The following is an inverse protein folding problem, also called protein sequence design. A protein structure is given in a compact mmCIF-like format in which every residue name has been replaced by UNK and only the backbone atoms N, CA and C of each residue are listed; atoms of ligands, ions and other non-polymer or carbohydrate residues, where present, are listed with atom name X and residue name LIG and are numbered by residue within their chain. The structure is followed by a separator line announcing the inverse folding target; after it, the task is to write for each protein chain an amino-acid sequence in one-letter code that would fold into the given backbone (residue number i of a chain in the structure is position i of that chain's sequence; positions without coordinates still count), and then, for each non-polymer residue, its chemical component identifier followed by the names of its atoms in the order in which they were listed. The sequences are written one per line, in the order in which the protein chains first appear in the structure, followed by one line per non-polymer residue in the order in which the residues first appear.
data_IF_073542386146
#
_entry.id   IF_073542386146
#
_cell.length_a   1.000
_cell.length_b   1.000
_cell.length_c   1.000
_cell.angle_alpha   90.00
_cell.angle_beta   90.00
_cell.angle_gamma   90.00
#
_symmetry.space_group_name_H-M   'P 1'
#
loop_
_entity.id
_entity.type
_entity.pdbx_description
1 polymer ?
#
# COMPACT_ATOMS: atom_id res chain seq x y z
N UNK A 1 1.44 -4.49 5.21
CA UNK A 1 2.10 -5.00 4.34
C UNK A 1 1.58 -4.98 3.10
N UNK A 2 0.22 -5.77 2.91
CA UNK A 2 -0.75 -5.26 1.67
C UNK A 2 -0.76 -4.16 1.18
N UNK A 3 -1.40 -3.15 1.92
CA UNK A 3 -1.36 -2.26 1.42
C UNK A 3 -0.76 -1.01 1.51
N UNK A 4 0.46 -0.95 2.16
CA UNK A 4 1.61 -0.28 2.27
C UNK A 4 2.31 -0.17 1.10
N UNK A 5 2.87 -1.84 0.62
CA UNK A 5 3.49 -1.97 -1.03
C UNK A 5 2.87 -1.81 -1.81
N UNK A 6 1.01 -1.51 -2.13
CA UNK A 6 0.37 -1.03 -2.96
C UNK A 6 0.36 -2.68 -3.63
N UNK A 7 0.60 -3.65 -3.13
CA UNK A 7 0.29 -5.03 -3.94
C UNK A 7 -1.02 -5.19 -4.13
N UNK A 8 -1.78 -5.11 -3.56
CA UNK A 8 -3.53 -4.62 -4.01
C UNK A 8 -3.92 -3.87 -4.73
N UNK A 9 -3.63 -2.76 -5.01
CA UNK A 9 -4.18 -1.79 -5.56
C UNK A 9 -3.86 -1.68 -6.72
N UNK A 10 -2.74 -2.87 -7.16
CA UNK A 10 -2.40 -2.64 -8.87
C UNK A 10 -1.39 -2.05 -8.93
N UNK A 11 -1.11 -0.68 -8.14
CA UNK A 11 0.40 0.42 -8.10
C UNK A 11 1.23 -0.09 -8.57
N UNK A 12 1.52 -1.31 -7.75
CA UNK A 12 3.23 -2.31 -8.21
C UNK A 12 3.26 -3.12 -9.75
N UNK A 13 1.71 -2.98 -9.93
CA UNK A 13 2.15 -3.52 -11.50
C UNK A 13 2.17 -2.50 -12.46
N UNK A 14 1.78 -1.73 -12.05
CA UNK A 14 1.59 -0.32 -13.23
C UNK A 14 3.23 0.19 -13.22
N UNK A 15 3.49 0.22 -12.15
CA UNK A 15 4.97 1.15 -11.82
C UNK A 15 6.42 -0.43 -12.38
N UNK A 16 5.44 -1.77 -12.40
CA UNK A 16 6.31 -2.58 -13.20
C UNK A 16 6.44 -2.58 -14.46
N UNK A 17 5.13 -1.80 -15.09
CA UNK A 17 5.05 -1.77 -16.66
C UNK A 17 5.94 -0.26 -16.87
N UNK A 18 6.57 0.72 -15.85
CA UNK A 18 7.39 1.94 -16.44
C UNK A 18 8.89 1.07 -15.92
N UNK A 19 9.17 0.37 -15.63
CA UNK A 19 10.55 -0.57 -15.35
C UNK A 19 11.15 -1.10 -16.72
N UNK A 20 12.31 -0.03 -16.58
CA UNK A 20 13.25 -0.65 -18.12
C UNK A 20 13.89 -1.90 -17.55
N UNK A 21 14.18 -2.62 -18.68
CA UNK A 21 14.16 -4.35 -18.90
C UNK A 21 15.81 -4.08 -18.11
N UNK A 22 16.56 -3.30 -17.98
CA UNK A 22 17.96 -2.94 -17.50
C UNK A 22 17.70 -3.50 -15.89
N UNK A 23 16.52 -2.85 -14.96
CA UNK A 23 16.34 -3.21 -13.51
C UNK A 23 16.10 -4.12 -12.94
N UNK A 24 16.99 -4.39 -11.93
CA UNK A 24 16.69 -5.49 -10.97
C UNK A 24 15.36 -5.71 -10.30
N UNK A 25 14.82 -6.11 -10.64
CA UNK A 25 13.18 -5.83 -9.63
C UNK A 25 13.56 -6.73 -8.52
N UNK A 26 13.90 -7.65 -8.03
CA UNK A 26 13.96 -8.45 -6.86
C UNK A 26 14.37 -7.59 -6.16
N UNK A 27 15.92 -7.08 -6.55
CA UNK A 27 16.57 -5.93 -5.63
C UNK A 27 16.03 -5.04 -5.57
N UNK A 28 15.30 -4.25 -5.89
CA UNK A 28 14.68 -2.96 -5.84
C UNK A 28 13.58 -3.15 -5.17
N UNK A 29 12.34 -4.39 -5.29
CA UNK A 29 11.41 -4.70 -4.28
C UNK A 29 11.81 -4.96 -3.13
N UNK A 30 13.27 -5.87 -2.57
CA UNK A 30 13.85 -5.75 -1.61
C UNK A 30 14.46 -4.98 -0.42
N UNK A 31 14.05 -3.76 -1.55
CA UNK A 31 14.75 -2.34 -0.59
C UNK A 31 13.38 -1.78 -0.15
N UNK A 32 12.58 -1.92 -1.34
CA UNK A 32 11.39 -1.17 -1.33
C UNK A 32 10.85 -1.58 0.38
N UNK A 33 10.77 -3.24 0.44
CA UNK A 33 10.08 -3.76 1.11
C UNK A 33 10.97 -4.01 2.59
N UNK A 34 12.32 -3.17 2.76
CA UNK A 34 12.93 -3.15 3.89
C UNK A 34 13.13 -1.50 4.59
N UNK A 35 12.71 -0.61 3.70
CA UNK A 35 12.51 0.52 3.56
C UNK A 35 11.29 0.90 4.36
N UNK A 36 10.24 0.38 3.96
CA UNK A 36 8.77 0.13 4.20
C UNK A 36 8.43 -0.37 5.58
N UNK A 37 9.66 -1.17 6.27
CA UNK A 37 9.69 -1.87 7.45
C UNK A 37 10.03 -1.08 8.44
N UNK A 38 10.99 -0.66 8.05
CA UNK A 38 11.88 0.86 8.60
C UNK A 38 11.13 1.85 8.82
N UNK A 39 10.69 2.29 8.24
CA UNK A 39 10.04 3.54 8.60
C UNK A 39 8.05 3.14 9.20
N UNK A 40 7.88 1.74 9.28
CA UNK A 40 6.87 1.72 10.37
C UNK A 40 7.25 1.25 11.35
N UNK A 41 8.93 0.75 11.58
CA UNK A 41 8.95 0.34 12.96
C UNK A 41 9.32 1.47 13.70
N UNK A 42 10.02 2.87 12.56
CA UNK A 42 10.26 4.12 13.31
C UNK A 42 9.23 4.63 13.59
N UNK A 43 8.07 4.84 12.74
CA UNK A 43 6.70 5.50 13.68
C UNK A 43 5.81 4.43 14.71
N UNK A 44 6.08 3.62 14.73
CA UNK A 44 5.56 2.73 15.75
C UNK A 44 6.53 3.01 17.30
N UNK A 45 7.84 3.14 17.09
CA UNK A 45 9.12 3.83 18.11
C UNK A 45 8.40 5.23 18.62
N UNK A 46 8.07 5.95 17.90
CA UNK A 46 7.49 7.08 18.43
C UNK A 46 6.22 7.42 18.96
N UNK A 47 5.20 6.54 18.19
CA UNK A 47 3.27 6.59 18.50
C UNK A 47 3.16 5.86 19.84
N UNK A 48 3.73 4.51 20.08
CA UNK A 48 3.48 3.70 20.69
C UNK A 48 3.68 4.13 22.47
N UNK A 49 5.37 4.58 22.70
CA UNK A 49 5.74 5.60 23.72
C UNK A 49 5.17 6.36 24.51
N UNK A 50 4.44 7.60 22.76
CA UNK A 50 3.90 8.89 23.16
C UNK A 50 2.43 8.41 23.55
N UNK A 51 1.46 7.42 22.99
CA UNK A 51 0.57 7.18 23.75
C UNK A 51 0.38 6.54 25.06
N UNK A 52 1.64 5.75 25.30
CA UNK A 52 1.34 5.16 26.64
C UNK A 52 2.00 6.33 27.85
N UNK A 53 2.30 7.25 27.69
CA UNK A 53 2.35 8.92 28.63
C UNK A 53 1.13 9.12 28.89
N UNK A 54 0.03 9.34 28.05
CA UNK A 54 -1.08 10.13 27.81
C UNK A 54 -2.33 8.68 28.48
N UNK A 55 -2.02 8.09 28.76
CA UNK A 55 -2.60 6.75 29.46
C UNK A 55 -3.49 6.05 28.68
N UNK A 56 -3.94 6.51 27.36
CA UNK A 56 -4.81 6.06 26.14
C UNK A 56 -4.41 4.65 25.96
N UNK A 57 -5.49 3.86 25.49
CA UNK A 57 -5.81 2.67 25.34
C UNK A 57 -4.71 2.32 23.52
N UNK A 58 -4.22 0.81 23.69
CA UNK A 58 -3.90 0.97 22.30
C UNK A 58 -4.00 0.22 21.31
N UNK A 59 -5.72 0.95 21.25
CA UNK A 59 -7.07 0.42 20.25
C UNK A 59 -6.97 1.32 19.43
N UNK A 60 -6.80 2.46 19.58
CA UNK A 60 -6.42 3.42 18.73
C UNK A 60 -5.47 3.79 17.24
N UNK A 61 -6.37 3.32 16.17
CA UNK A 61 -5.84 2.76 14.82
C UNK A 61 -6.39 4.05 13.86
N UNK A 62 -5.72 3.74 12.49
CA UNK A 62 -6.51 4.49 11.58
C UNK A 62 -6.59 6.35 11.52
N UNK A 63 -7.07 6.94 10.68
CA UNK A 63 -7.10 7.98 10.52
C UNK A 63 -7.53 8.98 11.89
N UNK A 64 -8.27 8.47 12.39
CA UNK A 64 -8.54 9.05 14.06
C UNK A 64 -7.11 9.31 15.05
N UNK A 65 -6.24 8.04 14.73
CA UNK A 65 -4.69 7.94 15.47
C UNK A 65 -4.24 9.22 15.06
N UNK A 66 -3.88 9.30 13.53
CA UNK A 66 -2.95 10.46 12.72
C UNK A 66 -3.92 12.11 12.82
N UNK A 67 -5.34 12.13 12.42
CA UNK A 67 -5.94 13.56 12.89
C UNK A 67 -6.52 14.00 14.10
N UNK A 68 -6.81 13.06 15.13
CA UNK A 68 -7.27 13.62 16.00
C UNK A 68 -6.16 13.10 17.49
N UNK A 69 -5.78 11.86 17.85
CA UNK A 69 -5.31 11.91 18.80
C UNK A 69 -3.88 12.43 18.36
N UNK A 70 -2.98 12.15 17.78
CA UNK A 70 -1.67 12.82 17.32
C UNK A 70 -1.68 14.20 17.99
N UNK A 71 -2.96 15.32 16.88
CA UNK A 71 -2.65 16.46 17.48
C UNK A 71 -3.15 16.88 18.73
N UNK A 72 -4.06 16.54 19.78
CA UNK A 72 -4.42 16.05 21.02
C UNK A 72 -2.68 16.00 21.60
N UNK A 73 -2.24 15.22 21.63
CA UNK A 73 -0.88 14.60 21.87
C UNK A 73 0.26 15.99 22.09
N UNK A 74 0.37 16.32 20.18
CA UNK A 74 0.95 17.25 20.42
C UNK A 74 0.99 18.92 21.20
N UNK A 75 -0.16 19.07 21.58
CA UNK A 75 -1.26 20.20 21.80
C UNK A 75 -0.62 20.46 23.40
N UNK A 76 -0.07 19.16 23.91
CA UNK A 76 0.28 19.20 24.99
C UNK A 76 1.43 19.42 24.98
N UNK A 77 2.40 19.28 24.36
CA UNK A 77 4.29 19.71 24.26
C UNK A 77 4.34 20.95 24.39
N UNK A 78 5.54 21.00 24.99
CA UNK A 78 6.09 22.65 24.84
C UNK A 78 6.69 22.90 23.64
N UNK A 79 6.60 23.96 22.70
CA UNK A 79 6.51 23.74 21.06
C UNK A 79 5.71 23.69 20.20
N UNK A 80 4.67 23.32 20.90
CA UNK A 80 3.65 22.64 20.12
C UNK A 80 3.34 23.39 18.85
N UNK A 81 2.99 24.49 18.54
CA UNK A 81 2.86 25.05 17.54
C UNK A 81 3.76 24.61 16.57
N UNK A 82 5.22 25.01 16.48
CA UNK A 82 6.24 24.41 15.59
C UNK A 82 6.06 23.00 15.33
N UNK A 83 6.20 22.11 16.16
CA UNK A 83 5.70 20.26 16.30
C UNK A 83 4.82 20.32 15.56
N UNK A 84 3.47 21.26 15.64
CA UNK A 84 2.34 20.51 14.65
C UNK A 84 2.42 21.08 13.03
N UNK A 85 2.73 22.31 12.93
CA UNK A 85 3.27 22.32 11.17
C UNK A 85 4.15 21.60 10.90
N UNK A 86 5.34 21.62 11.47
CA UNK A 86 6.18 20.50 10.45
C UNK A 86 5.18 18.91 10.36
N UNK A 87 4.54 18.43 11.44
CA UNK A 87 3.74 17.17 11.23
C UNK A 87 2.84 17.51 10.33
N UNK A 88 2.03 18.37 10.27
CA UNK A 88 0.78 18.81 9.49
C UNK A 88 1.66 19.03 7.86
N UNK A 89 2.82 19.89 7.49
CA UNK A 89 3.63 19.92 6.10
C UNK A 89 3.69 18.00 5.74
N UNK A 90 4.36 17.09 6.65
CA UNK A 90 4.97 15.81 6.44
C UNK A 90 3.88 15.27 6.19
N UNK A 91 2.77 15.35 6.88
CA UNK A 91 1.57 14.06 6.86
C UNK A 91 0.80 14.76 5.32
N UNK A 92 0.92 16.06 4.67
CA UNK A 92 0.17 16.45 3.28
C UNK A 92 1.30 16.11 2.58
N UNK A 93 2.64 16.16 2.40
CA UNK A 93 3.52 15.58 1.61
C UNK A 93 3.55 14.46 1.36
N UNK A 94 2.98 13.77 2.50
CA UNK A 94 2.71 12.29 2.24
C UNK A 94 1.78 11.47 1.78
N UNK A 95 0.85 12.31 2.25
CA UNK A 95 -0.81 12.36 1.71
C UNK A 95 -0.22 12.23 0.09
N UNK A 96 -0.30 13.46 -0.35
CA UNK A 96 -0.10 14.01 -1.75
C UNK A 96 1.00 12.78 -2.62
N UNK A 97 1.90 12.38 -1.89
CA UNK A 97 2.59 10.99 -2.26
C UNK A 97 2.21 9.85 -3.00
N UNK A 98 1.40 9.39 -2.06
CA UNK A 98 0.61 8.21 -1.46
C UNK A 98 -0.88 8.36 -2.72
N UNK A 99 -1.47 9.67 -2.82
CA UNK A 99 -2.67 10.05 -3.84
C UNK A 99 -1.92 9.97 -5.69
N UNK A 100 -0.90 10.07 -5.36
CA UNK A 100 -0.19 9.91 -7.00
C UNK A 100 0.04 8.81 -7.55
N UNK A 101 0.60 7.81 -5.63
CA UNK A 101 1.11 6.36 -6.72
C UNK A 101 -0.34 5.60 -6.47
N UNK A 102 -1.71 5.86 -5.73
CA UNK A 102 -3.15 5.49 -5.61
C UNK A 102 -4.11 5.93 -7.27
N UNK A 103 -3.90 6.51 -7.49
CA UNK A 103 -4.23 7.33 -8.79
C UNK A 103 -3.66 6.82 -10.37
N UNK A 104 -2.39 6.50 -10.12
CA UNK A 104 -2.12 5.86 -11.47
C UNK A 104 -2.24 4.80 -11.75
N UNK A 105 -2.60 3.36 -11.59
CA UNK A 105 -3.36 2.81 -11.78
C UNK A 105 -4.88 2.77 -12.53
N UNK A 106 -6.09 3.40 -12.11
CA UNK A 106 -7.28 4.00 -12.44
C UNK A 106 -6.89 4.68 -13.91
N UNK A 107 -5.79 5.87 -13.66
CA UNK A 107 -5.27 6.71 -14.64
C UNK A 107 -5.39 6.02 -15.68
N UNK A 108 -4.01 4.76 -15.66
CA UNK A 108 -3.50 4.08 -16.32
C UNK A 108 -4.88 3.21 -17.36
N UNK A 109 -5.21 3.03 -16.66
CA UNK A 109 -6.63 1.84 -16.79
C UNK A 109 -8.22 2.79 -17.81
N UNK A 110 -7.96 4.44 -17.43
CA UNK A 110 -8.84 4.95 -18.31
C UNK A 110 -8.34 5.15 -19.36
N UNK A 111 -6.65 5.55 -18.89
CA UNK A 111 -6.30 5.70 -20.66
C UNK A 111 -6.50 4.72 -22.04
N UNK A 112 -6.05 3.39 -21.08
CA UNK A 112 -6.18 2.40 -21.89
C UNK A 112 -7.75 2.06 -22.44
N UNK A 113 -8.43 2.24 -21.79
CA UNK A 113 -9.76 1.41 -22.11
C UNK A 113 -10.99 2.90 -23.06
N UNK A 114 -10.46 3.71 -22.78
CA UNK A 114 -11.24 5.15 -23.28
C UNK A 114 -10.44 5.97 -24.23
N UNK A 115 -9.34 5.36 -24.56
CA UNK A 115 -8.45 5.76 -25.72
C UNK A 115 -8.05 7.18 -25.50
N UNK A 116 -8.06 7.39 -24.46
CA UNK A 116 -8.06 9.16 -24.09
C UNK A 116 -6.32 9.03 -23.99
N UNK A 117 -6.40 10.94 -23.78
CA UNK A 117 -4.86 11.31 -23.24
C UNK A 117 -4.55 11.38 -21.81
N UNK A 118 -3.41 11.23 -21.20
CA UNK A 118 -3.17 11.46 -19.56
C UNK A 118 -4.09 12.91 -19.31
N UNK A 119 -3.69 13.62 -19.50
CA UNK A 119 -4.61 14.76 -18.95
C UNK A 119 -6.21 14.95 -18.79
N UNK A 120 -6.98 14.33 -19.89
CA UNK A 120 -8.33 13.59 -19.50
C UNK A 120 -8.48 12.78 -18.75
N UNK A 121 -7.89 11.69 -18.55
CA UNK A 121 -7.93 10.34 -17.56
C UNK A 121 -7.38 10.99 -16.65
N UNK A 122 -6.96 12.15 -16.12
CA UNK A 122 -6.54 12.36 -15.08
C UNK A 122 -7.47 13.31 -13.99
N UNK A 123 -7.86 14.20 -15.28
CA UNK A 123 -9.50 15.13 -14.31
C UNK A 123 -10.62 14.15 -14.59
N UNK A 124 -11.30 13.18 -15.59
CA UNK A 124 -11.42 12.24 -14.84
C UNK A 124 -11.16 11.72 -13.77
N UNK A 125 -10.32 11.02 -13.41
CA UNK A 125 -10.48 10.54 -12.07
C UNK A 125 -10.37 11.30 -10.82
N UNK A 126 -9.72 12.36 -11.47
CA UNK A 126 -9.91 13.23 -9.82
C UNK A 126 -11.31 13.82 -9.67
N UNK A 127 -12.42 13.80 -10.52
CA UNK A 127 -13.30 14.21 -10.76
C UNK A 127 -14.21 13.22 -9.91
N UNK A 128 -13.96 11.84 -10.17
CA UNK A 128 -14.58 10.66 -9.47
C UNK A 128 -13.91 10.74 -8.14
N UNK A 129 -13.22 10.44 -7.26
CA UNK A 129 -12.95 10.80 -6.54
C UNK A 129 -13.06 11.69 -5.70
N UNK A 130 -13.07 12.93 -6.10
CA UNK A 130 -13.82 14.15 -5.25
C UNK A 130 -15.10 13.85 -5.04
N UNK A 131 -15.76 13.52 -5.97
CA UNK A 131 -17.18 12.87 -5.35
C UNK A 131 -17.77 11.57 -4.55
N UNK A 132 -16.41 10.43 -5.08
CA UNK A 132 -16.56 9.54 -4.07
C UNK A 132 -16.23 9.86 -2.39
N UNK A 133 -15.53 10.47 -2.61
CA UNK A 133 -14.37 11.08 -1.11
C UNK A 133 -15.75 11.42 -0.09
N UNK A 134 -16.57 13.11 -1.18
CA UNK A 134 -17.43 13.38 -0.35
C UNK A 134 -18.69 12.76 0.07
N UNK A 135 -19.04 11.75 -0.65
CA UNK A 135 -19.80 10.66 -0.54
C UNK A 135 -19.69 9.99 0.65
N UNK A 136 -18.76 9.19 1.17
CA UNK A 136 -17.90 8.45 2.00
C UNK A 136 -17.25 8.81 2.95
N UNK A 137 -17.24 10.41 3.44
CA UNK A 137 -16.58 10.99 4.77
C UNK A 137 -17.24 10.46 6.07
N UNK A 138 -18.53 10.21 5.94
CA UNK A 138 -19.17 9.50 7.19
C UNK A 138 -18.73 8.28 7.40
N UNK A 139 -18.09 7.08 6.68
CA UNK A 139 -17.83 6.17 6.78
C UNK A 139 -16.24 5.52 6.54
N UNK A 140 -15.34 6.73 6.13
CA UNK A 140 -14.24 6.65 6.08
C UNK A 140 -13.36 5.34 6.53
N UNK A 141 -13.51 5.11 8.19
CA UNK A 141 -12.55 4.09 8.27
C UNK A 141 -13.52 2.44 7.73
N UNK A 142 -14.69 2.72 7.98
CA UNK A 142 -14.97 1.29 7.45
C UNK A 142 -15.08 1.21 6.26
N UNK A 143 -14.76 1.88 5.36
CA UNK A 143 -14.40 1.44 4.03
C UNK A 143 -12.51 1.45 4.11
N UNK A 144 -12.30 2.07 4.71
CA UNK A 144 -10.62 1.47 5.07
C UNK A 144 -10.36 0.09 5.08
N UNK A 145 -11.41 -0.18 6.12
CA UNK A 145 -11.70 -1.72 6.63
C UNK A 145 -11.98 -2.63 5.62
N UNK A 146 -13.06 -2.30 5.14
CA UNK A 146 -13.20 -3.04 3.71
C UNK A 146 -12.00 -3.34 2.82
N UNK A 147 -11.47 -2.44 2.35
CA UNK A 147 -10.47 -2.43 1.94
C UNK A 147 -9.51 -3.26 2.26
N UNK A 148 -8.79 -3.08 3.22
CA UNK A 148 -7.79 -3.69 4.04
C UNK A 148 -8.11 -5.18 4.27
N UNK A 149 -8.70 -5.46 5.02
CA UNK A 149 -9.42 -6.92 5.03
C UNK A 149 -9.60 -7.47 4.18
N UNK A 150 -10.61 -7.13 3.45
CA UNK A 150 -10.80 -8.33 1.99
C UNK A 150 -10.42 -7.88 0.97
N UNK A 151 -10.31 -6.58 0.20
CA UNK A 151 -10.08 -5.96 -1.19
C UNK A 151 -8.37 -6.50 -1.47
N UNK A 152 -7.76 -6.32 -0.47
CA UNK A 152 -6.22 -6.12 -0.54
C UNK A 152 -5.80 -7.41 -0.45
N UNK A 153 -6.16 -8.38 0.30
CA UNK A 153 -5.42 -10.21 0.48
C UNK A 153 -6.27 -10.52 -0.86
N UNK A 154 -7.44 -10.43 -1.18
CA UNK A 154 -8.19 -10.79 -2.52
C UNK A 154 -6.89 -10.35 -3.75
N UNK A 155 -6.56 -9.02 -3.92
CA UNK A 155 -5.87 -8.99 -4.93
C UNK A 155 -4.41 -9.64 -5.27
N UNK A 156 -4.17 -9.28 -4.18
CA UNK A 156 -2.63 -10.11 -3.75
C UNK A 156 -2.69 -11.74 -4.16
N UNK A 157 -3.80 -11.94 -3.83
CA UNK A 157 -3.86 -13.45 -4.09
C UNK A 157 -4.08 -13.73 -5.52
N UNK A 158 -4.95 -12.86 -6.13
CA UNK A 158 -5.58 -13.14 -7.76
C UNK A 158 -4.13 -12.85 -8.39
N UNK A 159 -3.24 -11.61 -7.98
CA UNK A 159 -2.08 -11.22 -8.70
C UNK A 159 -1.15 -12.23 -8.90
N UNK A 160 -1.03 -13.25 -7.30
CA UNK A 160 -0.16 -14.14 -7.23
C UNK A 160 -0.29 -15.26 -8.24
N UNK A 161 -2.02 -15.83 -8.34
CA UNK A 161 -2.07 -17.08 -9.23
C UNK A 161 -2.29 -16.71 -10.43
N UNK A 162 -2.36 -15.51 -11.13
CA UNK A 162 -2.29 -14.95 -12.27
C UNK A 162 -0.56 -15.08 -12.32
N UNK A 163 0.47 -14.53 -12.03
CA UNK A 163 1.72 -14.70 -11.71
C UNK A 163 2.44 -16.05 -12.12
N UNK A 164 1.78 -17.21 -11.02
CA UNK A 164 2.67 -17.94 -10.65
C UNK A 164 1.76 -19.48 -11.02
N UNK A 165 0.46 -19.43 -11.26
CA UNK A 165 0.23 -20.65 -12.19
C UNK A 165 -0.31 -20.54 -13.28
N UNK A 166 -0.82 -19.35 -13.68
CA UNK A 166 -1.25 -19.06 -15.16
C UNK A 166 -0.48 -18.66 -16.22
N UNK A 167 0.56 -17.45 -15.89
CA UNK A 167 1.84 -17.35 -16.60
C UNK A 167 3.17 -18.30 -16.42
N UNK A 168 2.98 -19.13 -15.60
CA UNK A 168 3.82 -20.30 -15.37
C UNK A 168 5.21 -19.73 -15.71
N UNK A 169 6.18 -20.68 -14.89
CA UNK A 169 7.48 -21.18 -14.67
C UNK A 169 8.56 -20.30 -15.62
N UNK A 170 8.15 -20.52 -16.57
CA UNK A 170 9.18 -20.33 -17.55
C UNK A 170 9.20 -18.63 -17.70
N UNK A 171 8.31 -17.96 -17.72
CA UNK A 171 7.84 -17.06 -18.00
C UNK A 171 7.92 -15.66 -16.38
N UNK A 172 7.82 -16.25 -15.30
CA UNK A 172 8.48 -15.76 -13.73
C UNK A 172 9.67 -15.51 -14.50
N UNK A 173 10.82 -16.87 -14.33
CA UNK A 173 11.93 -16.73 -14.35
C UNK A 173 12.55 -15.83 -15.28
N UNK A 174 11.77 -15.69 -16.77
CA UNK A 174 12.55 -14.74 -17.85
C UNK A 174 12.10 -13.05 -17.18
N UNK A 175 11.15 -13.07 -16.39
CA UNK A 175 10.71 -11.55 -15.79
C UNK A 175 11.86 -11.15 -14.68
N UNK A 176 11.72 -12.25 -14.00
CA UNK A 176 12.66 -12.20 -12.35
C UNK A 176 13.87 -11.93 -12.79
N UNK A 177 14.30 -12.80 -13.65
CA UNK A 177 15.72 -12.14 -14.12
C UNK A 177 16.24 -11.03 -15.02
N UNK A 178 15.54 -10.10 -15.24
CA UNK A 178 15.86 -9.50 -16.37
C UNK A 178 16.72 -8.29 -15.66
N UNK A 179 17.97 -7.60 -16.37
CA UNK A 179 17.97 -6.54 -15.80
C UNK A 179 19.59 -7.14 -14.87
N UNK A 180 19.53 -8.55 -14.47
CA UNK A 180 20.32 -9.50 -13.26
C UNK A 180 21.72 -9.77 -14.13
N UNK A 181 22.98 -9.77 -13.88
CA UNK A 181 24.12 -10.53 -13.89
C UNK A 181 24.00 -12.20 -13.10
N UNK A 182 23.38 -12.03 -12.12
CA UNK A 182 23.19 -13.29 -11.85
C UNK A 182 21.60 -14.01 -11.23
N UNK A 183 21.59 -14.94 -12.01
CA UNK A 183 19.85 -15.85 -12.06
C UNK A 183 19.47 -15.91 -10.69
N UNK A 184 18.61 -15.72 -10.34
CA UNK A 184 17.75 -15.61 -9.10
C UNK A 184 17.82 -17.23 -9.01
N UNK A 185 17.51 -17.83 -7.68
CA UNK A 185 17.40 -18.90 -7.17
C UNK A 185 16.09 -19.46 -7.83
N UNK A 186 16.55 -20.73 -8.51
CA UNK A 186 15.06 -21.70 -8.92
C UNK A 186 13.92 -22.25 -7.91
N UNK A 187 14.45 -21.70 -6.62
CA UNK A 187 13.45 -22.16 -5.56
C UNK A 187 12.34 -20.85 -5.68
N UNK A 188 12.82 -19.73 -6.28
CA UNK A 188 11.53 -18.37 -6.03
C UNK A 188 10.56 -18.69 -6.52
N UNK A 189 10.12 -19.71 -7.55
CA UNK A 189 9.15 -19.89 -8.06
C UNK A 189 8.22 -20.53 -7.78
N UNK A 190 7.88 -21.53 -7.00
CA UNK A 190 7.76 -22.95 -5.51
C UNK A 190 7.34 -21.76 -4.36
N UNK A 191 8.65 -21.72 -4.14
CA UNK A 191 7.86 -20.66 -2.65
C UNK A 191 7.20 -19.87 -2.88
N UNK A 192 7.33 -19.22 -3.86
CA UNK A 192 5.78 -17.72 -4.12
C UNK A 192 4.49 -18.64 -4.11
N UNK A 193 4.53 -19.62 -4.99
CA UNK A 193 3.78 -20.41 -5.99
C UNK A 193 3.18 -21.35 -4.75
N UNK A 194 3.51 -21.78 -3.72
CA UNK A 194 3.07 -22.98 -2.27
C UNK A 194 3.45 -22.33 -1.37
N UNK A 195 3.83 -20.77 -1.00
CA UNK A 195 3.56 -20.31 0.57
C UNK A 195 3.10 -19.12 0.55
N UNK A 196 3.81 -18.12 -0.97
CA UNK A 196 2.72 -16.92 -1.38
C UNK A 196 1.21 -16.44 -0.92
N UNK A 197 1.18 -17.97 -2.31
CA UNK A 197 -0.50 -17.64 -2.54
C UNK A 197 -1.61 -18.04 -1.31
N UNK A 198 -0.47 -19.67 -0.84
CA UNK A 198 -2.02 -19.59 0.71
C UNK A 198 -1.67 -18.61 1.46
N UNK A 199 -0.47 -18.44 1.98
CA UNK A 199 -0.99 -17.00 2.59
C UNK A 199 -1.41 -15.79 2.44
N UNK A 200 -1.75 -15.38 1.40
CA UNK A 200 -2.75 -14.59 0.86
C UNK A 200 -4.13 -15.11 1.13
N UNK A 201 -4.36 -16.56 0.83
CA UNK A 201 -5.46 -16.91 1.17
C UNK A 201 -6.18 -16.94 2.66
N UNK A 202 -5.23 -17.83 3.02
CA UNK A 202 -5.24 -17.58 4.89
C UNK A 202 -5.68 -16.43 5.18
N UNK A 203 -4.64 -15.49 4.97
CA UNK A 203 -4.93 -13.88 5.77
C UNK A 203 -6.49 -13.24 5.15
N UNK A 204 -6.99 -13.60 3.88
CA UNK A 204 -8.34 -13.25 3.69
C UNK A 204 -9.28 -14.18 4.27
N UNK A 205 -9.26 -15.33 4.18
CA UNK A 205 -10.18 -16.07 5.16
C UNK A 205 -10.08 -15.93 6.71
N UNK A 206 -9.31 -15.67 7.62
CA UNK A 206 -8.82 -15.08 8.55
C UNK A 206 -9.89 -13.72 8.87
N UNK A 207 -9.19 -13.15 8.16
CA UNK A 207 -9.90 -11.52 7.57
C UNK A 207 -11.38 -11.83 7.74
N UNK A 208 -11.39 -11.89 7.06
CA UNK A 208 -13.15 -12.41 6.81
C UNK A 208 -13.74 -12.95 8.09
N UNK A 209 -13.19 -14.08 8.47
CA UNK A 209 -13.62 -15.16 10.02
C UNK A 209 -13.80 -13.83 11.62
N UNK A 210 -12.47 -13.26 11.45
CA UNK A 210 -12.03 -12.52 12.63
C UNK A 210 -12.83 -10.56 13.08
N UNK A 211 -12.97 -10.17 11.74
CA UNK A 211 -13.06 -8.87 11.54
C UNK A 211 -12.42 -8.44 11.25
N UNK A 212 -11.16 -8.81 11.13
CA UNK A 212 -9.86 -8.27 10.78
C UNK A 212 -8.69 -8.70 11.46
N UNK A 213 -7.24 -8.66 11.01
CA UNK A 213 -6.11 -9.12 11.88
C UNK A 213 -5.49 -8.17 12.12
N UNK A 214 -5.30 -6.99 13.01
CA UNK A 214 -4.58 -6.09 13.52
C UNK A 214 -5.34 -5.20 14.14
#
# INVERSE_FOLDING_TARGET
AFFSLSVAGNGTLIYGSYLSDEEDIPSSAARVAFFDTVAAMLAALVIIPAMATTGATLDQGGPGLLFIYLPNLISSMPGSTIIAIIFFVAVLFAGMTSLINLYEAPIATVQEKLHVGRKTACVIIAVIGVIVSLLIQGIVSDWMDILSIYICPLGAGLAGIMFFWIAGKKYVETQVNKGRETKFTKMYCPICKYIYVPICILVLVLGIALGGIG
#
